data_IF_159025111146
#
_entry.id   IF_159025111146
#
_cell.length_a   1.000
_cell.length_b   1.000
_cell.length_c   1.000
_cell.angle_alpha   90.00
_cell.angle_beta   90.00
_cell.angle_gamma   90.00
#
_symmetry.space_group_name_H-M   'P 1'
#
loop_
_entity.id
_entity.type
_entity.pdbx_description
1 polymer ?
#
# COMPACT_ATOMS: atom_id res chain seq x y z
N UNK A 1 -3.59 -11.06 -9.40
CA UNK A 1 -2.82 -10.31 -8.61
C UNK A 1 -3.13 -9.76 -7.33
N UNK A 2 -3.94 -8.80 -6.98
CA UNK A 2 -4.59 -7.81 -5.93
C UNK A 2 -5.54 -8.43 -5.63
N UNK A 3 -6.61 -8.98 -6.04
CA UNK A 3 -8.05 -10.13 -6.03
C UNK A 3 -7.65 -11.12 -5.72
N UNK A 4 -6.70 -12.11 -6.40
CA UNK A 4 -6.07 -13.19 -5.99
C UNK A 4 -5.51 -13.58 -4.48
N UNK A 5 -4.68 -12.64 -4.38
CA UNK A 5 -3.88 -12.14 -3.19
C UNK A 5 -4.86 -11.96 -1.75
N UNK A 6 -5.93 -11.25 -2.15
CA UNK A 6 -7.18 -10.92 -1.27
C UNK A 6 -7.82 -12.50 -0.59
N UNK A 7 -8.06 -13.61 -1.46
CA UNK A 7 -8.39 -14.55 -1.18
C UNK A 7 -7.83 -15.28 -0.24
N UNK A 8 -6.18 -15.22 0.04
CA UNK A 8 -5.60 -15.96 0.30
C UNK A 8 -4.96 -15.32 1.94
N UNK A 9 -5.22 -13.93 1.50
CA UNK A 9 -4.67 -13.49 3.36
C UNK A 9 -5.90 -13.80 4.13
N UNK A 10 -5.21 -13.35 5.83
CA UNK A 10 -5.93 -13.69 6.98
C UNK A 10 -7.39 -13.03 7.01
N UNK A 11 -7.69 -13.21 7.63
CA UNK A 11 -9.39 -12.73 7.81
C UNK A 11 -8.49 -10.76 8.46
N UNK A 12 -9.43 -9.91 8.38
CA UNK A 12 -8.74 -8.40 9.20
C UNK A 12 -8.97 -8.83 10.31
N UNK A 13 -8.46 -8.07 11.59
CA UNK A 13 -8.75 -8.01 13.14
C UNK A 13 -9.81 -7.65 13.06
N UNK A 14 -10.87 -8.00 14.41
CA UNK A 14 -12.12 -7.07 14.77
C UNK A 14 -11.99 -5.73 15.11
N UNK A 15 -11.02 -5.04 15.27
CA UNK A 15 -10.80 -3.81 15.75
C UNK A 15 -10.93 -3.17 14.58
N UNK A 16 -11.07 -3.77 13.11
CA UNK A 16 -10.67 -2.98 11.43
C UNK A 16 -12.66 -2.73 11.47
N UNK A 17 -13.09 -4.00 12.08
CA UNK A 17 -14.66 -3.80 11.47
C UNK A 17 -15.20 -2.40 12.32
N UNK A 18 -14.60 -2.07 12.99
CA UNK A 18 -15.22 -0.38 13.98
C UNK A 18 -15.23 0.90 12.76
N UNK A 19 -14.50 0.34 11.59
CA UNK A 19 -14.12 1.55 10.31
C UNK A 19 -15.19 1.50 9.63
N UNK A 20 -16.05 2.59 8.71
CA UNK A 20 -16.80 2.32 7.92
C UNK A 20 -16.26 1.99 6.34
N UNK A 21 -15.04 2.13 6.53
CA UNK A 21 -13.88 1.28 5.65
C UNK A 21 -13.89 0.28 5.82
N UNK A 22 -14.09 -0.42 6.12
CA UNK A 22 -14.50 -2.00 6.20
C UNK A 22 -15.36 -2.53 5.14
N UNK A 23 -16.71 -1.88 5.04
CA UNK A 23 -17.57 -2.07 3.97
C UNK A 23 -16.74 -2.12 2.63
N UNK A 24 -16.03 -0.96 2.39
CA UNK A 24 -15.61 -1.28 0.84
C UNK A 24 -14.67 -1.85 1.21
N UNK A 25 -14.06 -3.21 1.57
CA UNK A 25 -13.05 -4.19 1.56
C UNK A 25 -11.70 -3.78 2.29
N UNK A 26 -10.98 -5.07 2.30
CA UNK A 26 -9.62 -4.93 3.26
C UNK A 26 -8.43 -4.03 2.33
N UNK A 27 -7.88 -3.22 2.78
CA UNK A 27 -6.67 -2.07 2.60
C UNK A 27 -6.02 -2.89 2.61
N UNK A 28 -4.86 -2.07 1.48
CA UNK A 28 -3.22 -3.05 1.36
C UNK A 28 -2.33 -1.91 1.47
N UNK A 29 -1.45 -1.85 1.91
CA UNK A 29 -0.65 -0.70 2.43
C UNK A 29 1.26 -1.03 1.16
N UNK A 30 1.44 0.05 0.52
CA UNK A 30 2.47 0.48 -0.02
C UNK A 30 3.68 0.81 0.76
N UNK A 31 4.83 0.19 1.21
CA UNK A 31 5.73 0.24 2.29
C UNK A 31 6.48 -0.12 1.95
N UNK A 32 7.90 0.80 2.11
CA UNK A 32 9.30 0.44 2.24
C UNK A 32 9.97 -0.86 3.76
N UNK A 33 10.22 -1.54 2.69
CA UNK A 33 10.83 -3.08 3.67
C UNK A 33 12.55 -3.13 3.14
N UNK A 34 13.33 -2.67 4.65
CA UNK A 34 14.62 -3.01 4.70
C UNK A 34 14.55 -4.57 5.20
N UNK A 35 15.82 -5.29 4.35
CA UNK A 35 16.63 -6.42 4.57
C UNK A 35 17.67 -6.68 4.45
N UNK A 36 18.18 -7.43 5.25
CA UNK A 36 19.70 -7.48 5.40
C UNK A 36 20.71 -9.04 6.07
N UNK A 37 21.33 -9.59 6.03
CA UNK A 37 22.24 -10.89 6.53
C UNK A 37 23.07 -9.99 6.71
N UNK A 38 23.01 -9.95 7.87
CA UNK A 38 24.07 -9.56 9.01
C UNK A 38 24.82 -10.96 9.85
N UNK A 39 26.17 -10.41 9.58
CA UNK A 39 26.70 -11.93 10.62
C UNK A 39 27.20 -11.03 12.48
N UNK A 40 26.77 -11.83 13.60
CA UNK A 40 27.20 -11.60 14.87
C UNK A 40 28.59 -10.78 15.58
N UNK A 41 29.44 -11.55 14.46
CA UNK A 41 31.37 -11.75 14.62
C UNK A 41 31.65 -11.69 13.12
N UNK A 42 32.89 -10.90 13.36
CA UNK A 42 33.68 -11.04 11.69
C UNK A 42 34.08 -12.59 11.88
N UNK A 43 33.96 -12.93 10.41
CA UNK A 43 34.47 -14.26 9.55
C UNK A 43 35.57 -14.59 10.52
N UNK A 44 35.56 -16.00 10.71
CA UNK A 44 36.46 -16.49 10.95
C UNK A 44 37.24 -16.91 10.21
N UNK A 45 38.86 -16.90 10.36
CA UNK A 45 39.52 -17.59 9.71
C UNK A 45 40.31 -18.55 10.29
N UNK A 46 41.25 -18.99 8.84
CA UNK A 46 41.53 -20.46 9.52
C UNK A 46 43.08 -20.27 10.09
N UNK A 47 42.72 -21.10 11.27
CA UNK A 47 44.07 -20.97 12.63
C UNK A 47 44.54 -22.39 12.58
N UNK A 48 44.50 -23.05 10.88
CA UNK A 48 45.50 -24.24 10.92
C UNK A 48 46.69 -24.03 10.85
N UNK A 49 47.59 -23.88 11.44
CA UNK A 49 48.83 -23.86 11.33
C UNK A 49 49.61 -25.13 10.47
N UNK A 50 48.93 -26.35 9.88
CA UNK A 50 49.57 -27.11 9.60
C UNK A 50 49.08 -27.86 7.96
N UNK A 51 47.88 -26.79 7.79
CA UNK A 51 47.35 -26.70 6.53
C UNK A 51 47.86 -26.18 5.41
N UNK A 52 47.81 -26.56 4.37
CA UNK A 52 48.97 -25.84 2.80
C UNK A 52 47.64 -24.90 2.48
N UNK A 53 46.48 -24.69 2.92
CA UNK A 53 45.23 -23.90 2.35
C UNK A 53 45.11 -22.78 4.03
N UNK A 54 45.87 -21.48 3.40
CA UNK A 54 45.60 -20.80 4.59
C UNK A 54 44.39 -19.64 4.61
N UNK A 55 43.86 -19.60 3.02
CA UNK A 55 42.43 -18.98 2.99
C UNK A 55 41.53 -19.81 2.62
N UNK A 56 39.78 -19.98 2.93
CA UNK A 56 38.91 -20.23 1.66
C UNK A 56 38.70 -20.02 0.33
N UNK A 57 38.42 -20.93 -0.01
CA UNK A 57 38.42 -21.01 -1.22
C UNK A 57 37.01 -19.85 -1.46
N UNK A 58 35.89 -19.32 -0.76
CA UNK A 58 35.07 -18.18 -1.20
C UNK A 58 35.17 -17.55 0.38
N UNK A 59 34.81 -16.30 0.16
CA UNK A 59 35.04 -15.35 1.73
C UNK A 59 33.24 -15.64 2.27
N UNK A 60 32.75 -15.12 3.27
CA UNK A 60 32.02 -15.20 4.28
C UNK A 60 30.99 -13.62 3.52
N UNK A 61 31.81 -12.29 3.62
CA UNK A 61 31.83 -11.29 3.06
C UNK A 61 32.70 -10.94 1.96
N UNK A 62 32.03 -9.80 1.13
CA UNK A 62 32.66 -9.08 0.22
C UNK A 62 34.04 -8.24 0.64
N UNK A 63 35.31 -8.98 0.05
CA UNK A 63 36.60 -8.00 0.25
C UNK A 63 36.28 -6.51 0.57
N UNK A 64 36.60 -5.85 0.97
CA UNK A 64 36.76 -4.30 1.14
C UNK A 64 37.85 -3.84 -0.24
N UNK A 65 38.68 -4.40 -0.55
CA UNK A 65 39.50 -4.29 -1.75
C UNK A 65 39.16 -4.50 -3.10
N UNK A 66 39.12 -3.63 -3.80
CA UNK A 66 38.34 -3.50 -5.39
C UNK A 66 39.46 -4.76 -5.72
N UNK A 67 40.57 -4.65 -5.46
CA UNK A 67 41.48 -4.99 -6.22
C UNK A 67 41.83 -7.13 -5.94
N UNK A 68 40.79 -7.43 -5.02
CA UNK A 68 40.63 -8.46 -4.51
C UNK A 68 39.40 -9.40 -5.36
N UNK A 69 39.22 -10.12 -6.45
CA UNK A 69 37.99 -10.72 -7.20
C UNK A 69 38.10 -11.99 -6.58
N UNK A 70 38.46 -12.69 -5.42
CA UNK A 70 38.05 -13.68 -4.16
C UNK A 70 36.46 -13.64 -4.47
N UNK A 71 35.73 -15.45 -4.77
CA UNK A 71 34.32 -15.25 -4.50
C UNK A 71 33.98 -15.02 -3.00
N UNK A 72 32.93 -14.12 -2.87
CA UNK A 72 31.58 -14.17 -2.06
C UNK A 72 30.43 -15.32 -1.65
N UNK A 73 30.42 -15.18 -0.68
CA UNK A 73 28.73 -16.02 -0.38
C UNK A 73 27.42 -15.27 -0.99
N UNK A 74 26.39 -15.45 -1.54
CA UNK A 74 25.40 -15.15 -1.73
C UNK A 74 24.27 -15.97 -1.46
N UNK A 75 23.49 -15.63 -0.19
CA UNK A 75 22.04 -16.47 0.50
C UNK A 75 21.19 -15.58 -0.70
N UNK A 76 20.38 -16.57 -1.01
CA UNK A 76 19.08 -16.66 -1.38
C UNK A 76 18.08 -16.48 -0.29
N UNK A 77 17.22 -15.70 -0.13
CA UNK A 77 15.98 -15.18 0.77
C UNK A 77 14.61 -15.09 0.20
N UNK A 78 13.92 -16.06 0.80
CA UNK A 78 12.69 -15.85 0.29
C UNK A 78 11.84 -14.85 0.79
N UNK A 79 11.16 -13.70 0.25
CA UNK A 79 10.29 -13.29 0.75
C UNK A 79 8.82 -13.32 0.63
N UNK A 80 8.02 -14.16 2.26
CA UNK A 80 7.18 -14.09 1.90
C UNK A 80 6.78 -15.96 1.41
N UNK A 81 5.35 -16.07 1.55
CA UNK A 81 4.46 -17.63 0.97
C UNK A 81 3.30 -17.47 0.58
N UNK A 82 2.69 -17.97 -0.35
CA UNK A 82 1.78 -17.49 -0.73
C UNK A 82 1.23 -18.76 -0.15
N UNK A 83 1.21 -19.62 0.32
CA UNK A 83 0.48 -20.76 1.25
C UNK A 83 -0.09 -20.59 2.69
N UNK A 84 0.85 -19.62 3.10
CA UNK A 84 0.96 -19.16 4.65
C UNK A 84 -0.12 -18.30 4.59
N UNK A 85 -1.22 -18.68 5.42
CA UNK A 85 -2.62 -17.75 5.67
C UNK A 85 -1.62 -16.22 6.21
N UNK A 86 -0.67 -16.81 7.61
CA UNK A 86 -0.16 -16.19 7.89
C UNK A 86 0.77 -14.75 7.50
N UNK A 87 1.51 -15.03 6.06
CA UNK A 87 2.35 -14.40 5.17
C UNK A 87 1.26 -12.87 4.66
N UNK A 88 1.72 -11.93 5.25
CA UNK A 88 1.08 -10.29 4.48
C UNK A 88 1.49 -9.91 3.07
N UNK A 89 2.54 -10.53 2.24
CA UNK A 89 3.26 -10.28 1.05
C UNK A 89 2.47 -10.59 -0.17
N UNK A 90 2.08 -9.25 -0.66
CA UNK A 90 1.28 -9.55 -1.61
C UNK A 90 2.15 -9.19 -2.78
N UNK A 91 3.07 -8.69 -2.83
CA UNK A 91 4.40 -8.61 -4.14
C UNK A 91 5.03 -7.61 -3.51
N UNK A 92 6.54 -7.21 -4.20
CA UNK A 92 7.33 -6.35 -3.99
C UNK A 92 8.02 -5.93 -5.62
N UNK A 93 8.79 -4.64 -4.99
CA UNK A 93 9.11 -3.72 -6.34
C UNK A 93 10.81 -3.99 -5.81
N UNK A 94 11.64 -3.85 -6.91
CA UNK A 94 13.15 -3.94 -6.88
C UNK A 94 13.67 -2.45 -6.09
N UNK A 95 14.39 -1.87 -6.17
CA UNK A 95 15.41 -0.27 -5.95
C UNK A 95 15.71 -0.19 -7.21
N UNK A 96 16.01 1.20 -7.85
CA UNK A 96 17.35 2.09 -8.76
C UNK A 96 17.95 1.58 -8.18
N UNK A 97 19.24 1.31 -8.68
CA UNK A 97 20.37 1.60 -8.10
C UNK A 97 21.15 2.42 -8.05
N UNK A 98 20.80 3.56 -8.41
CA UNK A 98 20.99 5.07 -9.02
C UNK A 98 20.67 6.21 -8.29
N UNK A 99 19.20 5.61 -8.30
CA UNK A 99 18.33 6.76 -7.49
C UNK A 99 17.46 6.34 -6.41
N UNK A 100 17.76 5.25 -5.59
CA UNK A 100 16.49 4.97 -4.47
C UNK A 100 15.31 4.85 -4.66
N UNK A 101 15.04 4.55 -6.05
CA UNK A 101 13.68 5.03 -6.56
C UNK A 101 13.29 3.56 -7.03
N UNK A 102 11.62 3.64 -6.33
CA UNK A 102 10.72 2.26 -6.53
C UNK A 102 10.82 1.77 -8.39
N UNK A 103 11.72 0.34 -8.84
CA UNK A 103 11.40 -0.14 -10.05
C UNK A 103 9.65 -0.48 -10.24
N UNK A 104 9.00 0.30 -10.69
CA UNK A 104 7.83 0.33 -10.73
C UNK A 104 7.45 -0.65 -12.31
N UNK A 105 8.46 -0.87 -13.03
CA UNK A 105 8.65 -1.66 -14.42
C UNK A 105 7.78 -3.03 -14.08
N UNK A 106 8.59 -3.97 -12.82
CA UNK A 106 8.48 -5.07 -12.81
C UNK A 106 7.76 -5.36 -10.95
N UNK A 107 6.53 -6.19 -10.95
CA UNK A 107 5.60 -6.25 -9.48
C UNK A 107 6.67 -7.96 -9.28
N UNK A 108 7.13 -7.94 -8.38
CA UNK A 108 7.35 -9.86 -8.18
C UNK A 108 6.71 -9.88 -7.05
N UNK A 109 5.31 -11.32 -7.35
CA UNK A 109 4.36 -11.64 -6.55
C UNK A 109 4.17 -13.05 -6.93
N UNK A 110 3.74 -13.62 -5.98
CA UNK A 110 3.80 -15.13 -6.01
C UNK A 110 2.40 -15.55 -6.77
N UNK A 111 1.42 -14.49 -7.23
CA UNK A 111 -0.23 -14.41 -7.25
C UNK A 111 -0.39 -13.27 -9.03
N UNK A 112 0.98 -14.05 -9.88
CA UNK A 112 0.85 -13.98 -11.04
C UNK A 112 0.49 -15.46 -11.63
N UNK A 113 -0.06 -14.81 -12.94
CA UNK A 113 -1.06 -16.41 -13.31
C UNK A 113 0.35 -17.20 -14.20
N UNK A 114 -0.16 -18.33 -14.32
CA UNK A 114 0.57 -19.57 -14.36
C UNK A 114 1.55 -19.50 -15.86
N UNK A 115 0.67 -19.26 -17.21
CA UNK A 115 0.74 -19.62 -18.08
C UNK A 115 1.57 -18.04 -18.87
N UNK A 116 1.56 -16.98 -18.80
CA UNK A 116 1.84 -15.99 -19.18
C UNK A 116 2.70 -15.18 -19.13
N UNK A 117 3.94 -14.47 -19.31
CA UNK A 117 4.47 -13.67 -18.83
C UNK A 117 3.88 -12.12 -18.62
N UNK A 118 2.88 -11.67 -17.97
CA UNK A 118 1.81 -10.64 -18.45
C UNK A 118 3.08 -9.45 -17.70
N UNK A 119 4.08 -8.08 -18.56
CA UNK A 119 4.26 -7.03 -17.68
C UNK A 119 2.85 -6.33 -17.17
N UNK A 120 3.97 -5.74 -15.92
CA UNK A 120 4.48 -6.35 -15.34
C UNK A 120 4.55 -6.83 -14.02
N UNK A 121 3.78 -7.76 -13.83
CA UNK A 121 3.70 -9.20 -13.23
C UNK A 121 4.96 -9.81 -13.15
N UNK A 122 5.68 -10.05 -12.41
CA UNK A 122 6.87 -11.35 -12.29
C UNK A 122 6.24 -12.01 -11.18
N UNK A 123 6.31 -13.77 -11.98
CA UNK A 123 6.24 -14.70 -10.59
C UNK A 123 7.83 -14.88 -9.92
N UNK A 124 7.38 -14.63 -8.96
CA UNK A 124 7.81 -15.66 -8.07
C UNK A 124 8.73 -16.46 -7.67
N UNK A 125 9.65 -17.77 -8.23
CA UNK A 125 10.12 -18.38 -8.44
C UNK A 125 11.45 -19.19 -7.47
N UNK A 126 11.50 -20.21 -7.74
CA UNK A 126 12.77 -20.35 -6.57
C UNK A 126 14.15 -19.59 -7.26
N UNK A 127 13.94 -19.06 -8.84
CA UNK A 127 14.90 -18.04 -9.04
C UNK A 127 15.00 -16.77 -9.13
N UNK A 128 13.54 -16.21 -8.61
CA UNK A 128 13.89 -15.00 -8.97
C UNK A 128 13.75 -14.41 -7.04
N UNK A 129 14.20 -14.89 -6.00
CA UNK A 129 14.34 -14.19 -5.04
C UNK A 129 15.70 -13.62 -4.97
N UNK A 130 15.50 -12.81 -3.91
CA UNK A 130 16.62 -11.92 -3.59
C UNK A 130 17.78 -12.57 -3.35
N UNK A 131 18.78 -11.63 -3.54
CA UNK A 131 20.51 -12.93 -3.29
C UNK A 131 21.10 -11.74 -2.33
N UNK A 132 21.22 -12.03 -0.65
CA UNK A 132 21.95 -11.20 -0.06
C UNK A 132 23.04 -11.76 0.07
N UNK A 133 23.87 -10.68 -0.30
CA UNK A 133 25.50 -11.01 0.79
C UNK A 133 25.82 -10.38 1.96
N UNK A 134 26.45 -11.77 2.90
CA UNK A 134 26.68 -10.98 4.32
C UNK A 134 27.47 -10.05 4.28
N UNK A 135 27.60 -9.39 5.84
CA UNK A 135 28.35 -8.15 5.84
C UNK A 135 28.41 -7.89 7.77
N UNK A 136 29.34 -7.58 8.30
CA UNK A 136 29.82 -7.45 9.55
C UNK A 136 30.09 -6.44 9.43
N UNK A 137 28.90 -5.39 10.28
CA UNK A 137 29.73 -4.06 10.78
C UNK A 137 30.59 -3.90 12.15
N UNK A 138 31.37 -3.35 11.94
CA UNK A 138 32.33 -3.06 13.33
C UNK A 138 31.94 -2.17 13.99
N UNK A 139 31.37 -2.69 15.71
CA UNK A 139 31.52 -1.40 16.83
C UNK A 139 32.37 -0.72 16.76
N UNK A 140 33.74 -1.06 16.22
CA UNK A 140 34.86 -0.20 16.57
C UNK A 140 35.04 0.63 15.45
N UNK A 141 35.61 1.30 15.54
CA UNK A 141 36.45 2.57 14.37
C UNK A 141 38.09 1.98 13.96
N UNK A 142 38.14 2.84 12.78
CA UNK A 142 39.59 1.95 12.29
C UNK A 142 40.85 2.36 13.26
N UNK A 143 41.14 2.87 14.49
CA UNK A 143 41.91 3.04 15.46
C UNK A 143 41.44 1.74 16.81
N UNK A 144 40.30 1.52 16.79
CA UNK A 144 39.77 0.25 17.59
C UNK A 144 39.06 1.05 18.85
N UNK A 145 38.88 2.54 18.54
CA UNK A 145 37.96 2.95 19.68
C UNK A 145 36.39 2.39 19.07
N UNK A 146 35.34 2.48 20.36
CA UNK A 146 34.15 2.68 20.37
C UNK A 146 33.50 3.57 19.18
N UNK A 147 32.57 3.31 18.41
CA UNK A 147 31.90 4.03 17.77
C UNK A 147 30.90 4.25 18.30
N UNK A 148 30.69 5.57 18.08
CA UNK A 148 28.94 6.60 18.85
C UNK A 148 27.71 5.42 17.70
N UNK A 149 26.82 4.94 18.73
CA UNK A 149 25.87 4.10 18.58
C UNK A 149 24.95 5.03 17.57
N UNK A 150 24.94 5.82 17.23
CA UNK A 150 24.18 6.71 15.66
C UNK A 150 25.17 6.02 14.66
N UNK A 151 26.05 6.22 14.29
CA UNK A 151 26.78 6.15 13.74
C UNK A 151 27.03 4.77 13.15
N UNK A 152 26.73 4.19 14.16
CA UNK A 152 26.89 2.32 13.56
C UNK A 152 25.58 2.46 13.00
N UNK A 153 24.57 2.80 13.79
CA UNK A 153 23.10 2.31 13.50
C UNK A 153 23.21 2.96 11.49
N UNK A 154 23.58 4.01 11.28
CA UNK A 154 23.85 4.85 10.35
C UNK A 154 24.56 3.94 9.37
N UNK A 155 25.91 3.12 9.68
CA UNK A 155 26.04 2.51 8.57
C UNK A 155 25.72 0.94 8.19
N UNK A 156 25.21 0.71 9.58
CA UNK A 156 24.27 -0.58 9.31
C UNK A 156 23.45 -0.87 8.33
N UNK A 157 22.34 0.08 8.71
CA UNK A 157 21.06 0.74 7.74
C UNK A 157 21.37 0.76 6.34
N UNK A 158 22.49 1.61 6.26
CA UNK A 158 22.99 1.70 4.86
C UNK A 158 23.30 0.70 3.61
N UNK A 159 23.51 -0.86 4.85
CA UNK A 159 23.95 -2.02 4.17
C UNK A 159 22.23 -2.93 3.87
N UNK A 160 21.19 -1.86 4.12
CA UNK A 160 19.80 -2.53 3.99
C UNK A 160 19.60 -2.68 2.15
N UNK A 161 19.05 -4.00 2.21
CA UNK A 161 18.38 -3.51 0.43
C UNK A 161 17.08 -3.44 1.08
N UNK A 162 16.39 -1.97 0.09
CA UNK A 162 15.28 -1.66 0.19
C UNK A 162 14.33 -2.29 -0.86
N UNK A 163 13.22 -2.49 -0.78
CA UNK A 163 12.21 -2.62 -1.28
C UNK A 163 10.77 -2.26 -1.33
N UNK A 164 10.17 -1.93 -2.40
CA UNK A 164 8.85 -1.18 -2.15
C UNK A 164 7.80 -2.68 -2.03
N UNK A 165 7.29 -2.59 -0.71
CA UNK A 165 6.20 -3.94 -0.69
C UNK A 165 4.64 -3.71 -0.56
N UNK A 166 3.67 -4.05 -1.31
CA UNK A 166 2.24 -4.12 -1.18
C UNK A 166 2.21 -5.37 -0.50
N UNK A 167 1.66 -5.13 0.63
CA UNK A 167 1.14 -5.90 1.78
C UNK A 167 0.24 -5.57 2.70
N UNK A 168 -0.53 -7.19 3.11
CA UNK A 168 -1.60 -6.47 4.49
C UNK A 168 -0.56 -6.01 5.36
N UNK A 169 -1.81 -4.69 5.82
CA UNK A 169 -1.14 -4.01 6.91
C UNK A 169 -1.50 -4.76 8.41
N UNK A 170 -2.41 -5.92 8.61
CA UNK A 170 -2.42 -6.76 9.71
C UNK A 170 -1.60 -8.02 9.73
N UNK A 171 -0.95 -8.37 8.68
CA UNK A 171 -0.35 -9.40 8.55
C UNK A 171 1.03 -9.53 8.43
N UNK A 172 2.19 -9.82 9.37
CA UNK A 172 3.49 -9.92 9.56
C UNK A 172 3.90 -10.54 7.92
N UNK A 173 5.06 -10.15 7.25
CA UNK A 173 5.79 -10.41 5.98
C UNK A 173 7.00 -11.21 6.82
N UNK A 174 7.33 -12.18 6.27
CA UNK A 174 8.30 -13.47 6.55
C UNK A 174 9.44 -13.41 5.44
N UNK A 175 10.69 -13.67 6.04
CA UNK A 175 11.39 -13.72 5.11
C UNK A 175 12.31 -15.59 5.88
N UNK A 176 12.43 -15.87 4.32
CA UNK A 176 12.53 -17.67 4.82
C UNK A 176 14.16 -17.98 3.91
N UNK A 177 15.18 -18.00 5.16
CA UNK A 177 16.83 -18.66 4.37
C UNK A 177 16.35 -20.68 4.96
N UNK A 178 16.93 -21.28 3.65
CA UNK A 178 17.46 -22.43 4.02
C UNK A 178 18.26 -22.71 5.19
N UNK A 179 18.66 -22.14 6.28
CA UNK A 179 19.81 -21.29 7.24
C UNK A 179 19.75 -20.74 8.35
N UNK A 180 18.45 -20.17 8.12
CA UNK A 180 18.34 -19.33 9.91
C UNK A 180 16.67 -19.57 9.53
N UNK A 181 16.17 -19.14 11.35
CA UNK A 181 14.93 -19.54 11.37
C UNK A 181 14.01 -18.27 10.48
N UNK A 182 12.64 -18.28 10.33
CA UNK A 182 11.72 -17.38 9.30
C UNK A 182 11.81 -16.41 10.64
N UNK A 183 12.00 -15.04 9.90
CA UNK A 183 12.19 -13.75 10.71
C UNK A 183 10.86 -12.91 10.15
N UNK A 184 10.29 -12.44 10.75
CA UNK A 184 8.73 -11.41 10.33
C UNK A 184 9.11 -9.90 10.72
N UNK A 185 8.67 -9.28 9.87
CA UNK A 185 8.55 -7.84 9.72
C UNK A 185 6.67 -7.53 9.83
N UNK A 186 6.74 -6.67 10.89
CA UNK A 186 5.39 -5.98 10.91
C UNK A 186 5.33 -4.82 11.17
N UNK A 187 4.41 -3.90 10.27
CA UNK A 187 3.36 -2.95 10.58
C UNK A 187 3.29 -2.90 11.94
N UNK A 188 3.87 -1.51 12.57
CA UNK A 188 2.93 -1.39 13.83
C UNK A 188 1.21 -0.46 13.82
N UNK A 189 0.76 -1.36 14.28
CA UNK A 189 -0.72 -0.89 14.49
C UNK A 189 -1.21 0.54 14.72
N UNK A 190 -0.57 1.29 15.20
CA UNK A 190 -0.61 2.72 15.50
C UNK A 190 -0.73 3.60 14.03
N UNK A 191 -0.14 2.87 13.00
CA UNK A 191 0.66 3.63 11.65
C UNK A 191 -0.80 3.60 10.46
N UNK A 192 -1.33 2.03 10.88
CA UNK A 192 -3.03 2.22 9.78
C UNK A 192 -3.82 2.81 10.51
N UNK A 193 -3.80 3.00 12.22
CA UNK A 193 -4.66 3.15 12.91
C UNK A 193 -5.23 4.46 12.30
N UNK A 194 -4.30 5.08 12.60
CA UNK A 194 -4.20 6.93 11.91
C UNK A 194 -4.66 6.87 10.46
N UNK A 195 -3.90 6.39 9.81
CA UNK A 195 -4.54 6.24 7.86
C UNK A 195 -5.93 6.13 7.94
N UNK A 196 -6.86 4.83 8.75
CA UNK A 196 -8.05 4.59 8.96
C UNK A 196 -8.84 5.73 9.19
N UNK A 197 -8.37 6.47 10.25
CA UNK A 197 -8.99 7.67 11.19
C UNK A 197 -8.76 9.01 10.22
N UNK A 198 -8.26 8.97 9.07
CA UNK A 198 -8.31 10.27 7.68
C UNK A 198 -9.27 9.50 6.63
N UNK A 199 -9.00 8.18 6.10
CA UNK A 199 -9.77 7.81 5.05
C UNK A 199 -11.02 7.83 4.86
N UNK A 200 -11.43 8.29 3.65
CA UNK A 200 -12.77 8.89 3.27
C UNK A 200 -13.26 8.04 2.03
N UNK A 201 -14.15 7.64 2.33
CA UNK A 201 -14.61 6.59 0.83
C UNK A 201 -14.66 7.79 -0.45
N UNK A 202 -14.98 7.09 -1.45
CA UNK A 202 -14.85 7.73 -2.39
C UNK A 202 -15.78 6.08 -3.59
N UNK A 203 -16.77 6.91 -4.26
CA UNK A 203 -17.53 5.63 -5.25
C UNK A 203 -18.01 6.65 -6.07
N UNK A 204 -18.08 5.93 -7.06
CA UNK A 204 -19.09 6.14 -8.70
C UNK A 204 -20.59 5.64 -8.48
N UNK A 205 -21.44 6.41 -8.52
CA UNK A 205 -22.58 5.98 -8.18
C UNK A 205 -23.50 6.26 -9.55
N UNK A 206 -24.75 5.25 -10.04
CA UNK A 206 -25.45 5.20 -11.03
C UNK A 206 -25.54 3.98 -11.55
N UNK A 207 -26.58 4.02 -12.90
CA UNK A 207 -27.88 4.90 -13.24
C UNK A 207 -28.46 5.62 -11.68
N UNK A 208 -28.93 6.69 -11.12
CA UNK A 208 -29.80 6.83 -10.24
C UNK A 208 -31.25 7.48 -10.45
N UNK A 209 -32.50 6.88 -10.66
CA UNK A 209 -33.76 7.64 -11.33
C UNK A 209 -34.22 8.33 -10.48
N UNK A 210 -33.90 9.76 -10.80
CA UNK A 210 -35.14 10.77 -10.16
C UNK A 210 -35.98 11.83 -10.98
N UNK A 211 -37.12 12.32 -10.46
CA UNK A 211 -37.87 13.87 -11.70
C UNK A 211 -37.04 14.00 -11.90
N UNK A 212 -37.44 14.84 -13.57
CA UNK A 212 -36.44 15.44 -14.08
C UNK A 212 -36.16 16.73 -13.30
N UNK A 213 -37.39 17.63 -12.76
CA UNK A 213 -37.36 18.61 -11.84
C UNK A 213 -36.52 18.83 -10.77
N UNK A 214 -36.30 17.70 -9.94
CA UNK A 214 -35.53 17.26 -8.94
C UNK A 214 -33.95 17.40 -9.44
N UNK A 215 -33.68 17.16 -10.99
CA UNK A 215 -32.03 17.42 -11.34
C UNK A 215 -31.41 19.05 -11.54
N UNK A 216 -30.20 19.15 -10.64
CA UNK A 216 -30.07 20.61 -10.34
C UNK A 216 -29.24 20.91 -11.59
N UNK A 217 -29.29 22.25 -12.29
CA UNK A 217 -28.72 23.30 -12.92
C UNK A 217 -27.61 23.19 -12.68
N UNK A 218 -26.45 23.03 -13.54
CA UNK A 218 -24.79 23.93 -13.20
C UNK A 218 -24.92 25.08 -12.95
N UNK A 219 -23.85 25.33 -11.93
CA UNK A 219 -23.74 26.39 -11.45
C UNK A 219 -22.05 26.61 -11.09
N UNK A 220 -21.80 28.07 -11.79
CA UNK A 220 -20.37 28.31 -11.82
C UNK A 220 -19.92 28.71 -10.46
N UNK A 221 -20.53 28.89 -10.05
CA UNK A 221 -20.35 29.75 -8.38
C UNK A 221 -19.78 28.37 -7.36
N UNK A 222 -20.08 27.35 -8.17
CA UNK A 222 -20.05 26.22 -7.17
C UNK A 222 -19.13 24.85 -7.69
N UNK A 223 -18.26 25.22 -8.59
CA UNK A 223 -17.73 24.50 -9.63
C UNK A 223 -16.62 23.71 -8.26
N UNK A 224 -16.92 22.84 -8.27
CA UNK A 224 -15.83 21.49 -7.33
C UNK A 224 -14.31 21.72 -7.95
N UNK A 225 -13.76 21.92 -6.86
CA UNK A 225 -12.59 22.33 -6.60
C UNK A 225 -11.30 21.41 -5.75
N UNK A 226 -10.40 21.20 -6.10
CA UNK A 226 -9.52 20.28 -4.90
C UNK A 226 -9.48 21.20 -3.39
N UNK A 227 -9.92 22.42 -3.30
CA UNK A 227 -10.03 23.22 -2.30
C UNK A 227 -11.50 23.03 -1.59
N UNK A 228 -12.65 23.00 -2.20
CA UNK A 228 -13.99 22.39 -1.79
C UNK A 228 -14.57 21.36 -1.65
N UNK A 229 -14.11 20.13 -2.21
CA UNK A 229 -14.36 18.96 -1.97
C UNK A 229 -14.77 18.63 -0.77
N UNK A 230 -14.35 18.90 0.51
CA UNK A 230 -14.38 18.70 1.56
C UNK A 230 -15.29 19.56 2.38
N UNK A 231 -16.10 20.60 1.83
CA UNK A 231 -16.46 21.71 2.19
C UNK A 231 -18.52 21.42 2.43
N UNK A 232 -19.16 21.95 2.97
CA UNK A 232 -20.46 21.68 2.90
C UNK A 232 -21.09 22.51 1.84
N UNK A 233 -21.55 20.96 0.97
CA UNK A 233 -22.59 21.56 -0.25
C UNK A 233 -23.41 22.46 -0.01
N UNK A 234 -24.05 23.52 -0.54
CA UNK A 234 -24.86 24.87 -0.66
C UNK A 234 -26.68 23.91 -1.07
N UNK A 235 -26.52 23.24 -2.23
CA UNK A 235 -27.28 22.87 -2.27
C UNK A 235 -27.29 21.46 -2.32
N UNK A 236 -28.90 20.83 -1.89
CA UNK A 236 -28.80 19.13 -1.57
C UNK A 236 -29.77 18.86 -2.80
N UNK A 237 -29.09 17.63 -3.28
CA UNK A 237 -29.64 17.18 -4.14
C UNK A 237 -30.27 15.55 -3.58
N UNK A 238 -31.73 15.33 -3.77
CA UNK A 238 -32.22 14.12 -3.15
C UNK A 238 -31.98 12.95 -3.72
N UNK A 239 -31.47 12.23 -2.50
CA UNK A 239 -30.82 10.95 -3.00
C UNK A 239 -31.17 9.73 -1.83
N UNK A 240 -31.58 8.87 -1.87
CA UNK A 240 -31.60 7.52 -1.04
C UNK A 240 -30.59 7.61 0.47
N UNK A 241 -31.53 8.17 1.73
CA UNK A 241 -30.30 7.65 2.72
C UNK A 241 -29.31 6.60 2.78
N UNK A 242 -28.11 7.02 2.17
CA UNK A 242 -26.96 6.49 2.62
C UNK A 242 -26.82 6.17 4.43
N UNK A 243 -26.04 5.10 4.74
CA UNK A 243 -25.93 5.22 6.12
C UNK A 243 -25.24 6.19 6.88
N UNK A 244 -24.82 5.66 7.93
CA UNK A 244 -24.49 7.21 9.00
C UNK A 244 -23.30 7.72 7.97
N UNK A 245 -23.10 8.85 7.86
CA UNK A 245 -22.23 9.40 7.51
C UNK A 245 -22.49 10.79 6.57
N UNK A 246 -21.88 11.77 6.31
CA UNK A 246 -21.40 13.61 5.81
C UNK A 246 -21.33 13.04 4.23
N UNK A 247 -22.39 12.66 3.62
CA UNK A 247 -22.26 12.17 1.83
C UNK A 247 -22.21 13.16 1.23
N UNK A 248 -21.55 13.77 0.55
CA UNK A 248 -21.83 14.22 -0.03
C UNK A 248 -21.72 13.53 -2.12
N UNK A 249 -23.16 14.26 -2.86
CA UNK A 249 -22.66 13.60 -4.05
C UNK A 249 -22.11 15.17 -5.13
N UNK A 250 -21.75 14.22 -6.21
CA UNK A 250 -20.53 15.12 -7.12
C UNK A 250 -21.14 14.92 -8.62
N UNK A 251 -21.97 15.46 -9.42
CA UNK A 251 -22.76 15.81 -10.40
C UNK A 251 -22.00 16.22 -11.48
N UNK A 252 -21.52 15.28 -12.70
CA UNK A 252 -20.67 15.55 -13.52
C UNK A 252 -21.89 16.24 -14.46
N UNK A 253 -21.53 17.40 -15.18
CA UNK A 253 -21.95 18.20 -16.23
C UNK A 253 -20.48 18.56 -17.31
N UNK A 254 -21.06 18.82 -18.69
CA UNK A 254 -20.74 18.92 -20.01
C UNK A 254 -20.14 20.94 -19.78
N UNK A 255 -18.50 20.48 -19.64
CA UNK A 255 -18.39 22.39 -20.03
C UNK A 255 -18.83 22.65 -21.08
N UNK A 256 -19.37 23.79 -21.49
CA UNK A 256 -19.31 24.33 -22.82
C UNK A 256 -17.97 24.48 -23.52
N UNK A 257 -18.33 24.05 -24.76
CA UNK A 257 -16.74 24.07 -25.24
C UNK A 257 -16.56 25.98 -25.38
N UNK A 258 -14.73 25.66 -24.55
CA UNK A 258 -14.75 26.83 -24.62
C UNK A 258 -13.84 26.90 -26.10
N UNK A 259 -14.28 28.33 -27.17
CA UNK A 259 -13.83 28.23 -28.55
C UNK A 259 -12.38 28.06 -28.59
N UNK A 260 -11.05 28.02 -27.92
CA UNK A 260 -10.17 28.16 -27.92
C UNK A 260 -8.88 27.25 -27.19
N UNK A 261 -9.73 25.96 -26.96
CA UNK A 261 -9.04 24.89 -26.48
C UNK A 261 -9.25 23.71 -27.71
N UNK A 262 -8.21 23.18 -27.89
CA UNK A 262 -8.56 21.62 -29.01
C UNK A 262 -8.58 20.54 -28.10
N UNK A 263 -8.47 20.88 -26.93
CA UNK A 263 -8.86 20.22 -25.61
C UNK A 263 -10.48 18.91 -25.85
N UNK A 264 -10.18 17.92 -25.74
CA UNK A 264 -11.34 16.85 -25.37
C UNK A 264 -11.95 17.76 -24.50
N UNK A 265 -13.54 18.00 -24.25
CA UNK A 265 -14.20 18.11 -23.56
C UNK A 265 -14.01 17.75 -21.91
N UNK A 266 -13.81 18.29 -21.03
CA UNK A 266 -13.66 18.13 -19.55
C UNK A 266 -15.00 18.22 -18.89
N UNK A 267 -15.23 16.67 -18.19
CA UNK A 267 -16.65 17.43 -17.18
C UNK A 267 -16.41 17.98 -15.95
N UNK A 268 -17.05 19.11 -15.20
CA UNK A 268 -16.72 19.70 -14.77
C UNK A 268 -18.23 18.95 -13.76
N UNK A 269 -17.79 19.39 -12.24
CA UNK A 269 -19.31 18.71 -11.19
C UNK A 269 -19.37 19.73 -10.20
N UNK A 270 -20.43 19.78 -9.61
CA UNK A 270 -20.94 20.49 -8.73
C UNK A 270 -21.04 19.60 -7.80
N UNK A 271 -21.17 19.91 -6.56
CA UNK A 271 -20.73 19.33 -4.92
C UNK A 271 -22.72 19.52 -4.25
N UNK A 272 -23.25 18.65 -4.02
CA UNK A 272 -24.57 18.30 -3.67
C UNK A 272 -24.58 17.65 -2.05
N UNK A 273 -25.23 17.73 -1.37
CA UNK A 273 -25.45 17.40 0.06
C UNK A 273 -26.55 16.29 -0.02
N UNK A 274 -26.87 15.33 0.47
CA UNK A 274 -28.19 13.93 0.13
C UNK A 274 -29.10 14.51 1.44
N UNK A 275 -29.92 14.79 0.71
CA UNK A 275 -31.03 15.29 1.86
C UNK A 275 -32.40 14.07 1.51
N UNK A 276 -32.26 13.26 3.10
CA UNK A 276 -32.89 12.06 3.24
C UNK A 276 -34.36 12.36 2.78
N UNK A 277 -34.55 12.14 1.35
CA UNK A 277 -36.15 11.96 1.22
C UNK A 277 -36.39 10.66 1.59
N UNK A 278 -37.78 10.46 1.89
CA UNK A 278 -38.78 8.99 2.04
C UNK A 278 -38.51 8.49 2.70
N UNK A 279 -39.73 8.13 3.63
CA UNK A 279 -39.57 6.34 4.27
C UNK A 279 -38.92 5.33 3.37
N UNK A 280 -37.98 4.44 3.53
CA UNK A 280 -37.57 4.03 2.66
C UNK A 280 -38.58 2.48 2.04
N UNK A 281 -39.89 2.61 2.91
CA UNK A 281 -41.13 1.71 3.22
C UNK A 281 -41.98 2.16 1.76
N UNK A 282 -42.22 3.44 1.51
CA UNK A 282 -43.11 4.28 0.39
C UNK A 282 -42.06 4.86 -0.77
N UNK A 283 -41.80 4.38 -2.07
CA UNK A 283 -41.15 4.90 -2.87
C UNK A 283 -42.41 6.33 -3.26
N UNK A 284 -41.78 7.33 -3.06
CA UNK A 284 -43.05 8.34 -4.02
C UNK A 284 -42.68 8.59 -5.65
N UNK A 285 -43.75 7.92 -6.15
CA UNK A 285 -44.06 7.68 -7.21
C UNK A 285 -44.59 9.18 -7.89
N UNK A 286 -43.45 10.31 -7.81
CA UNK A 286 -43.75 11.20 -8.20
C UNK A 286 -44.22 11.20 -9.69
N UNK A 287 -45.02 12.18 -10.29
CA UNK A 287 -45.51 12.22 -11.64
C UNK A 287 -44.40 12.67 -12.83
N UNK A 288 -43.87 11.89 -13.64
CA UNK A 288 -42.93 11.81 -14.33
C UNK A 288 -43.26 13.05 -15.54
N UNK A 289 -41.85 13.56 -15.75
CA UNK A 289 -40.85 12.60 -16.46
C UNK A 289 -39.52 12.54 -15.27
N UNK A 290 -38.91 11.01 -15.44
CA UNK A 290 -37.45 10.68 -14.43
C UNK A 290 -36.73 11.05 -15.83
N UNK A 291 -35.16 10.96 -15.54
CA UNK A 291 -34.30 11.00 -15.81
C UNK A 291 -32.87 10.10 -15.28
N UNK A 292 -32.09 9.48 -15.28
CA UNK A 292 -30.84 8.77 -14.87
C UNK A 292 -29.95 9.58 -14.73
N UNK A 293 -29.59 9.75 -13.51
CA UNK A 293 -28.14 10.16 -13.42
C UNK A 293 -27.14 9.44 -13.00
N UNK A 294 -25.78 10.08 -13.38
CA UNK A 294 -24.63 9.37 -13.12
C UNK A 294 -23.75 10.03 -12.44
N UNK A 295 -23.44 10.02 -11.41
CA UNK A 295 -21.85 10.69 -10.55
C UNK A 295 -20.86 10.26 -9.46
N UNK A 296 -20.86 10.82 -8.47
CA UNK A 296 -19.77 10.29 -7.56
C UNK A 296 -20.11 10.59 -6.13
N UNK A 297 -20.21 9.73 -5.04
CA UNK A 297 -20.29 9.56 -3.77
C UNK A 297 -19.38 10.23 -2.91
N UNK A 298 -19.33 11.55 -2.13
CA UNK A 298 -18.05 11.41 -1.31
C UNK A 298 -18.44 10.93 0.30
N UNK A 299 -17.46 10.31 0.69
CA UNK A 299 -17.63 10.55 2.55
C UNK A 299 -17.00 12.08 2.93
N UNK A 300 -17.22 12.88 3.56
CA UNK A 300 -16.66 14.28 3.78
C UNK A 300 -15.43 14.15 4.70
N UNK A 301 -15.90 13.34 6.00
CA UNK A 301 -15.24 13.28 7.01
C UNK A 301 -15.27 11.69 7.22
N UNK A 302 -14.33 10.91 7.82
CA UNK A 302 -14.10 9.89 8.17
C UNK A 302 -14.84 9.15 9.65
N UNK A 303 -15.84 8.34 9.45
CA UNK A 303 -16.63 8.33 10.49
C UNK A 303 -15.80 6.59 11.46
N UNK A 304 -16.03 7.00 12.64
CA UNK A 304 -15.50 5.96 13.78
C UNK A 304 -16.90 5.41 14.07
N UNK A 305 -17.08 4.27 14.58
CA UNK A 305 -17.76 3.81 15.11
C UNK A 305 -17.94 4.54 17.07
N UNK A 306 -18.95 4.97 16.99
CA UNK A 306 -18.87 4.91 18.81
C UNK A 306 -18.07 4.24 19.62
N UNK A 307 -17.35 4.19 20.17
CA UNK A 307 -17.00 3.22 21.25
C UNK A 307 -18.18 2.86 21.85
N UNK A 308 -18.18 1.85 22.64
CA UNK A 308 -18.91 1.43 23.41
C UNK A 308 -19.26 2.74 24.69
N UNK A 309 -19.95 3.23 24.94
CA UNK A 309 -20.43 4.06 25.83
C UNK A 309 -20.63 3.46 27.15
N UNK A 310 -19.59 4.20 28.10
CA UNK A 310 -19.30 3.96 29.24
C UNK A 310 -20.03 4.65 30.23
N UNK A 311 -21.10 4.55 30.18
CA UNK A 311 -22.08 4.37 30.90
C UNK A 311 -21.64 4.21 32.65
N UNK A 312 -20.76 4.98 32.90
CA UNK A 312 -20.81 4.44 34.65
C UNK A 312 -21.11 5.77 35.08
#
# INVERSE_FOLDING_TARGET
>A
MITTAQDKLSASPSAYSQFLNSIVGKPLALVNMGWSLELDGPPLEIESTRSKVSQPERLLTKPSDTANNTPSYDFQVRLGDRDAEYDGLVGYFDTMPATDELNLDRIWTFFAPESETMNPLARLDTKGYPLFTPFWESPLDGLGNALDPTVFMDRRDARMSVFGAIIDPFTPVHAYSSFLPPVALSVPPWTWQRAMDTMTAFFHAGPLTMPDNDVPIYNEAEKLTSRNARDMPKRDLQLPSLGPGDWSWFQPYNEPASTQSNDAPQAVYNPFGIQKRGDLTKPGFQNGPYVAIEGFLQLRNPIMMPGPSNDS
#
